data_IF_142707685864
#
_entry.id   IF_142707685864
#
_cell.length_a   1.000
_cell.length_b   1.000
_cell.length_c   1.000
_cell.angle_alpha   90.00
_cell.angle_beta   90.00
_cell.angle_gamma   90.00
#
_symmetry.space_group_name_H-M   'P 1'
#
loop_
_entity.id
_entity.type
_entity.pdbx_description
1 polymer ?
#
# COMPACT_ATOMS: atom_id res chain seq x y z
N UNK A 1 -17.92 -14.71 11.71
CA UNK A 1 -17.67 -13.63 10.95
C UNK A 1 -17.41 -13.92 9.09
N UNK A 2 -17.97 -13.54 8.33
CA UNK A 2 -17.76 -13.81 6.73
C UNK A 2 -16.22 -12.86 6.42
N UNK A 3 -15.52 -13.97 6.94
CA UNK A 3 -13.82 -13.98 6.44
C UNK A 3 -13.73 -13.74 4.90
N UNK A 4 -14.05 -12.71 4.10
CA UNK A 4 -13.79 -12.26 2.51
C UNK A 4 -12.41 -11.82 2.62
N UNK A 5 -11.68 -12.69 2.15
CA UNK A 5 -10.37 -12.27 1.58
C UNK A 5 -10.19 -11.38 0.23
N UNK A 6 -9.99 -9.96 0.48
CA UNK A 6 -9.92 -8.96 0.06
C UNK A 6 -8.87 -9.09 -0.87
N UNK A 7 -7.52 -9.17 -0.82
CA UNK A 7 -6.60 -9.85 -1.76
C UNK A 7 -6.24 -11.40 -1.37
N UNK A 8 -5.87 -11.89 -2.32
CA UNK A 8 -5.41 -13.33 -2.59
C UNK A 8 -3.91 -13.57 -3.81
N UNK A 9 -3.22 -13.83 -3.40
CA UNK A 9 -2.05 -14.39 -4.07
C UNK A 9 -1.85 -15.98 -4.33
N UNK A 10 -1.68 -17.02 -5.26
CA UNK A 10 -1.82 -18.19 -5.47
C UNK A 10 -1.16 -18.58 -6.00
N UNK A 11 0.02 -19.11 -5.46
CA UNK A 11 1.44 -20.04 -6.63
C UNK A 11 2.11 -18.89 -7.18
N UNK A 12 2.07 -17.29 -6.54
CA UNK A 12 2.58 -16.24 -7.66
C UNK A 12 4.36 -16.62 -7.49
N UNK A 13 4.56 -16.52 -9.30
CA UNK A 13 5.79 -16.35 -9.50
C UNK A 13 6.27 -15.16 -10.47
N UNK A 14 7.69 -14.74 -9.98
CA UNK A 14 7.83 -13.87 -10.95
C UNK A 14 9.77 -13.74 -10.80
N UNK A 15 10.01 -13.78 -12.02
CA UNK A 15 11.63 -13.38 -12.70
C UNK A 15 11.75 -11.85 -13.10
N UNK A 16 12.82 -11.73 -13.68
CA UNK A 16 13.78 -10.91 -14.29
C UNK A 16 14.42 -11.54 -15.14
N UNK A 17 14.90 -10.67 -16.47
CA UNK A 17 16.23 -11.23 -17.44
C UNK A 17 17.33 -9.78 -17.06
N UNK A 18 18.18 -10.66 -16.32
CA UNK A 18 19.40 -9.68 -16.18
C UNK A 18 20.38 -10.31 -16.73
N UNK A 19 21.21 -9.51 -17.42
CA UNK A 19 22.56 -9.92 -18.26
C UNK A 19 22.52 -11.52 -18.70
N UNK A 20 21.32 -11.88 -19.25
CA UNK A 20 21.06 -12.90 -19.99
C UNK A 20 20.52 -14.15 -19.00
N UNK A 21 20.51 -13.82 -17.87
CA UNK A 21 20.24 -15.02 -16.52
C UNK A 21 18.92 -14.46 -16.63
N UNK A 22 17.94 -16.00 -15.84
CA UNK A 22 16.56 -15.42 -15.45
C UNK A 22 16.91 -15.65 -14.01
N UNK A 23 16.77 -14.46 -13.45
CA UNK A 23 16.50 -14.01 -11.31
C UNK A 23 14.91 -14.78 -11.09
N UNK A 24 14.99 -15.60 -10.89
CA UNK A 24 14.01 -15.54 -10.16
C UNK A 24 13.48 -14.83 -8.77
N UNK A 25 12.66 -14.38 -8.48
CA UNK A 25 12.96 -13.43 -7.55
C UNK A 25 11.47 -13.57 -6.75
N UNK A 26 10.38 -13.92 -7.07
CA UNK A 26 9.18 -14.88 -6.42
C UNK A 26 8.78 -16.38 -6.85
N UNK A 27 8.80 -17.80 -5.81
CA UNK A 27 8.62 -18.72 -5.71
C UNK A 27 7.54 -19.25 -5.14
N UNK A 28 6.62 -19.13 -5.72
CA UNK A 28 5.15 -20.22 -5.60
C UNK A 28 4.72 -19.63 -4.51
N UNK A 29 4.48 -18.04 -4.31
CA UNK A 29 4.04 -16.92 -2.86
C UNK A 29 2.79 -17.44 -3.22
N UNK A 30 2.13 -17.92 -1.50
CA UNK A 30 0.82 -17.64 -1.07
C UNK A 30 0.51 -16.61 -0.20
N UNK A 31 0.04 -15.63 -0.41
CA UNK A 31 -0.74 -14.51 0.50
C UNK A 31 -2.12 -14.98 0.32
N UNK A 32 -2.58 -14.79 1.48
CA UNK A 32 -4.39 -13.73 1.23
C UNK A 32 -4.39 -13.22 2.65
N UNK A 33 -5.19 -12.05 2.29
CA UNK A 33 -5.21 -10.70 3.36
C UNK A 33 -6.83 -10.38 3.64
N UNK A 34 -7.35 -10.77 4.69
CA UNK A 34 -8.59 -9.98 4.90
C UNK A 34 -9.19 -8.99 5.23
N UNK A 35 -10.63 -8.60 4.80
CA UNK A 35 -11.25 -6.93 5.38
C UNK A 35 -10.60 -6.70 7.36
N UNK A 36 -10.39 -5.74 7.38
CA UNK A 36 -9.86 -5.64 8.55
C UNK A 36 -8.16 -6.30 8.96
N UNK A 37 -7.84 -7.18 8.38
CA UNK A 37 -6.60 -7.47 9.08
C UNK A 37 -5.54 -6.80 8.16
N UNK A 38 -4.68 -6.68 8.93
CA UNK A 38 -3.13 -5.98 9.09
C UNK A 38 -2.42 -7.17 8.96
N UNK A 39 -1.55 -7.27 7.89
CA UNK A 39 -0.39 -8.12 7.48
C UNK A 39 1.31 -7.60 7.53
N UNK A 40 2.06 -7.97 8.08
CA UNK A 40 3.54 -7.01 7.74
C UNK A 40 4.39 -8.22 7.43
N UNK A 41 4.76 -7.65 6.30
CA UNK A 41 5.67 -8.64 5.24
C UNK A 41 7.03 -8.16 5.72
N UNK A 42 8.31 -8.99 6.27
CA UNK A 42 9.37 -8.92 6.62
C UNK A 42 10.33 -10.07 5.86
N UNK A 43 11.22 -9.63 5.67
CA UNK A 43 12.92 -10.58 5.11
C UNK A 43 13.62 -9.13 5.00
N UNK A 44 15.27 -9.97 4.76
CA UNK A 44 16.51 -9.30 4.42
C UNK A 44 16.04 -8.05 3.18
N UNK A 45 17.33 -7.54 2.87
CA UNK A 45 16.76 -6.72 1.51
C UNK A 45 17.31 -7.65 0.74
N UNK A 46 16.49 -7.57 -1.41
CA UNK A 46 17.04 -8.64 -1.90
C UNK A 46 15.80 -9.48 -1.71
N UNK A 47 14.87 -9.82 -0.79
CA UNK A 47 13.72 -11.21 -0.62
C UNK A 47 12.68 -10.96 -1.59
N UNK A 48 12.99 -9.99 -2.24
CA UNK A 48 11.71 -9.95 -3.19
C UNK A 48 10.28 -9.31 -2.50
N UNK A 49 10.23 -8.39 -1.35
CA UNK A 49 9.23 -8.07 -0.62
C UNK A 49 8.73 -6.38 -1.59
N UNK A 50 8.99 -5.84 -2.10
CA UNK A 50 9.14 -4.73 -3.04
C UNK A 50 8.34 -5.43 -4.30
N UNK A 51 8.99 -6.31 -5.10
CA UNK A 51 8.43 -6.91 -5.86
C UNK A 51 6.50 -7.99 -5.67
N UNK A 52 6.89 -8.48 -4.23
CA UNK A 52 5.41 -9.06 -4.27
C UNK A 52 4.43 -7.92 -3.93
N UNK A 53 4.80 -6.37 -3.01
CA UNK A 53 4.15 -5.82 -3.56
C UNK A 53 3.72 -5.25 -4.31
N UNK A 54 4.63 -4.99 -5.67
CA UNK A 54 4.47 -4.70 -6.84
C UNK A 54 3.20 -5.64 -7.65
N UNK A 55 4.05 -7.15 -7.57
CA UNK A 55 2.61 -7.85 -8.40
C UNK A 55 1.26 -7.91 -7.72
N UNK A 56 1.27 -7.84 -6.13
CA UNK A 56 -0.43 -7.95 -6.05
C UNK A 56 -0.81 -6.93 -5.59
N UNK A 57 -0.67 -5.64 -5.77
CA UNK A 57 -0.82 -4.57 -6.53
C UNK A 57 -0.96 -4.04 -7.83
N UNK A 58 -0.94 -5.10 -8.72
CA UNK A 58 -0.83 -4.96 -10.18
C UNK A 58 -0.50 -4.19 -10.72
N UNK A 59 0.82 -3.44 -10.38
CA UNK A 59 1.72 -2.24 -10.88
C UNK A 59 3.02 -3.43 -11.17
N UNK A 60 3.30 -4.54 -11.61
CA UNK A 60 4.38 -5.51 -12.32
C UNK A 60 3.64 -6.61 -12.79
N UNK A 61 3.73 -7.09 -13.81
CA UNK A 61 3.26 -8.46 -14.42
C UNK A 61 4.17 -9.58 -13.61
N UNK A 62 3.21 -10.13 -13.59
CA UNK A 62 3.71 -11.97 -12.57
C UNK A 62 4.03 -13.16 -13.75
N UNK A 63 4.83 -13.71 -13.68
CA UNK A 63 5.19 -15.39 -14.11
C UNK A 63 3.99 -16.09 -14.81
N UNK A 64 3.25 -16.73 -13.25
CA UNK A 64 2.59 -17.92 -13.30
C UNK A 64 1.97 -17.65 -11.52
N UNK A 65 0.70 -18.12 -11.33
CA UNK A 65 0.18 -17.91 -10.31
C UNK A 65 -1.46 -17.07 -10.52
N UNK A 66 -1.95 -16.40 -9.74
CA UNK A 66 -3.29 -16.14 -9.65
C UNK A 66 -3.45 -14.79 -8.42
N UNK A 67 -3.56 -13.91 -9.06
CA UNK A 67 -3.75 -12.67 -7.69
C UNK A 67 -5.21 -12.44 -8.16
N UNK A 68 -6.38 -12.22 -7.29
CA UNK A 68 -7.48 -11.70 -6.94
C UNK A 68 -7.26 -10.37 -5.68
N UNK A 69 -7.99 -9.33 -6.24
CA UNK A 69 -7.79 -8.20 -5.55
C UNK A 69 -10.09 -7.82 -5.66
N UNK A 70 -10.62 -8.02 -4.36
CA UNK A 70 -11.78 -7.97 -3.91
C UNK A 70 -12.90 -9.11 -5.06
N UNK A 71 -12.09 -10.16 -5.16
CA UNK A 71 -12.69 -10.99 -5.73
C UNK A 71 -13.03 -11.06 -7.43
N UNK A 72 -11.72 -9.78 -8.06
CA UNK A 72 -11.19 -9.63 -9.29
C UNK A 72 -10.17 -10.20 -9.66
N UNK A 73 -9.87 -11.56 -10.34
CA UNK A 73 -8.57 -12.10 -11.23
C UNK A 73 -8.30 -10.79 -11.97
N UNK A 74 -6.78 -10.35 -11.72
CA UNK A 74 -6.01 -9.34 -12.39
C UNK A 74 -5.47 -9.28 -13.57
N UNK A 75 -5.39 -11.06 -13.55
CA UNK A 75 -4.40 -11.51 -14.66
C UNK A 75 -5.65 -11.80 -15.81
N UNK A 76 -6.60 -11.17 -15.99
CA UNK A 76 -7.83 -11.57 -16.85
C UNK A 76 -8.28 -9.86 -17.51
N UNK A 77 -8.21 -9.24 -16.56
CA UNK A 77 -8.63 -8.00 -16.51
C UNK A 77 -7.10 -6.83 -18.00
N UNK A 78 -8.18 -6.04 -18.87
CA UNK A 78 -7.40 -5.06 -19.57
C UNK A 78 -6.83 -3.85 -18.54
N UNK A 79 -5.59 -3.25 -18.97
CA UNK A 79 -4.96 -2.55 -18.74
C UNK A 79 -5.91 -1.36 -18.23
N UNK A 80 -7.31 -0.79 -18.74
CA UNK A 80 -7.94 0.16 -18.71
C UNK A 80 -8.88 -0.45 -17.41
N UNK A 81 -8.87 -1.69 -17.07
CA UNK A 81 -9.84 -2.11 -16.43
C UNK A 81 -8.82 -2.12 -14.86
N UNK A 82 -7.80 -2.87 -15.10
CA UNK A 82 -6.61 -3.03 -13.93
C UNK A 82 -6.45 -1.72 -13.64
N UNK A 83 -6.49 -0.49 -14.19
CA UNK A 83 -6.24 0.76 -13.56
C UNK A 83 -7.24 1.12 -13.23
N UNK A 84 -8.67 1.31 -13.24
CA UNK A 84 -9.80 1.38 -12.92
C UNK A 84 -9.71 0.59 -11.37
N UNK A 85 -9.51 -0.81 -11.52
CA UNK A 85 -9.61 -1.73 -9.90
C UNK A 85 -8.25 -1.10 -9.07
N UNK A 86 -7.18 -1.03 -9.61
CA UNK A 86 -6.52 0.04 -8.90
C UNK A 86 -6.61 1.33 -8.46
N UNK A 87 -7.12 1.83 -8.13
CA UNK A 87 -7.48 3.14 -8.25
C UNK A 87 -8.93 3.07 -7.09
N UNK A 88 -9.79 2.49 -7.40
CA UNK A 88 -10.94 1.91 -6.91
C UNK A 88 -10.74 0.96 -5.78
N UNK A 89 -10.00 0.02 -5.68
CA UNK A 89 -10.11 -0.63 -4.58
C UNK A 89 -8.24 -0.97 -3.76
N UNK A 90 -7.01 -0.15 -4.55
CA UNK A 90 -6.39 0.18 -3.65
C UNK A 90 -5.88 1.19 -3.13
N UNK A 91 -5.38 1.30 -2.06
CA UNK A 91 -4.15 2.63 -1.84
C UNK A 91 -2.59 2.33 -1.58
N UNK A 92 -1.47 3.17 -2.15
CA UNK A 92 0.01 2.83 -2.06
C UNK A 92 0.46 3.84 -1.16
N UNK A 93 1.04 3.39 -0.55
CA UNK A 93 2.27 4.21 0.32
C UNK A 93 3.31 4.02 -0.10
N UNK A 94 4.21 4.49 -0.54
CA UNK A 94 6.17 4.42 -0.86
C UNK A 94 6.93 4.74 0.29
N UNK A 95 8.27 4.33 0.58
CA UNK A 95 9.11 4.85 1.21
C UNK A 95 9.64 6.40 0.77
N UNK A 96 9.31 6.77 -0.44
CA UNK A 96 9.42 8.20 -1.08
C UNK A 96 8.36 8.10 -1.72
N UNK A 97 7.18 9.11 -0.86
CA UNK A 97 6.14 9.67 -0.99
C UNK A 97 5.70 9.75 -2.52
N UNK A 98 6.36 9.80 -3.50
CA UNK A 98 5.99 9.81 -4.54
C UNK A 98 4.71 11.30 -5.19
N UNK A 99 5.02 12.19 -4.27
CA UNK A 99 3.83 13.54 -4.25
C UNK A 99 4.10 14.08 -5.64
N UNK A 100 3.26 14.55 -6.31
CA UNK A 100 2.98 15.40 -7.77
C UNK A 100 3.85 17.06 -6.95
N UNK A 101 5.08 17.32 -7.43
CA UNK A 101 5.79 18.46 -7.04
C UNK A 101 5.12 19.88 -7.31
N UNK A 102 4.34 19.88 -8.63
CA UNK A 102 3.21 20.87 -9.12
C UNK A 102 2.03 21.21 -8.00
N UNK A 103 1.48 19.92 -7.54
CA UNK A 103 0.58 20.06 -6.86
C UNK A 103 0.34 20.21 -5.28
N UNK A 104 -0.44 21.22 -4.90
CA UNK A 104 -0.70 21.47 -3.20
C UNK A 104 -0.91 20.13 -2.78
N UNK A 105 -0.72 19.80 -1.37
CA UNK A 105 -1.02 18.85 -0.18
C UNK A 105 -2.67 18.51 -0.52
N UNK A 106 -3.09 19.69 -0.40
CA UNK A 106 -4.62 18.88 -0.88
C UNK A 106 -5.34 18.61 -1.95
N UNK A 107 -4.23 19.04 -3.26
CA UNK A 107 -4.47 18.50 -4.77
C UNK A 107 -3.78 17.24 -4.50
N UNK A 108 -2.94 16.80 -4.19
CA UNK A 108 -2.42 15.49 -4.10
C UNK A 108 -3.18 14.03 -3.62
N UNK A 109 -3.81 14.98 -2.52
CA UNK A 109 -4.61 13.97 -2.04
C UNK A 109 -5.78 13.92 -2.42
N UNK A 110 -6.10 14.62 -3.36
CA UNK A 110 -7.68 14.61 -3.95
C UNK A 110 -7.52 14.01 -5.46
N UNK A 111 -6.17 13.73 -5.40
CA UNK A 111 -6.04 13.44 -7.21
C UNK A 111 -6.64 11.95 -7.28
N UNK A 112 -6.88 10.94 -6.59
CA UNK A 112 -7.92 9.31 -6.83
C UNK A 112 -8.94 10.02 -7.18
N UNK A 113 -9.74 10.97 -6.19
CA UNK A 113 -11.01 10.93 -6.59
C UNK A 113 -11.56 12.27 -7.79
N UNK A 114 -10.24 13.01 -8.30
CA UNK A 114 -10.54 13.98 -8.92
C UNK A 114 -10.01 12.92 -10.57
N UNK A 115 -9.07 11.42 -10.38
CA UNK A 115 -9.44 10.49 -11.57
C UNK A 115 -10.32 9.75 -11.88
N UNK A 116 -11.37 9.69 -10.59
CA UNK A 116 -12.71 8.89 -10.90
C UNK A 116 -13.59 9.89 -11.45
N UNK A 117 -13.37 11.00 -11.60
CA UNK A 117 -14.67 12.29 -12.21
C UNK A 117 -15.50 12.71 -11.32
N UNK A 118 -15.21 12.34 -9.84
CA UNK A 118 -16.05 12.86 -8.69
C UNK A 118 -16.21 14.21 -8.68
N UNK A 119 -17.12 14.83 -8.48
CA UNK A 119 -17.05 16.48 -8.28
C UNK A 119 -16.45 17.09 -6.98
N UNK A 120 -15.65 17.96 -7.34
CA UNK A 120 -14.94 18.75 -7.15
C UNK A 120 -14.54 19.20 -6.05
N UNK A 121 -15.78 19.53 -5.26
CA UNK A 121 -16.31 20.21 -3.84
C UNK A 121 -16.06 18.88 -2.89
N UNK A 122 -16.32 17.21 -3.89
CA UNK A 122 -16.72 16.29 -2.76
C UNK A 122 -15.00 15.37 -2.40
N UNK A 123 -14.21 15.96 -3.52
CA UNK A 123 -13.19 15.87 -3.37
C UNK A 123 -11.95 16.45 -2.80
N UNK A 124 -12.08 17.66 -2.95
CA UNK A 124 -11.40 18.72 -2.00
C UNK A 124 -11.74 18.71 -0.28
N UNK A 125 -13.23 18.32 -0.03
CA UNK A 125 -13.78 18.21 1.22
C UNK A 125 -13.34 17.12 2.17
N UNK A 126 -12.92 15.72 0.96
CA UNK A 126 -12.77 14.58 1.94
C UNK A 126 -10.85 14.56 1.64
N UNK A 127 -10.44 15.37 0.88
CA UNK A 127 -8.74 16.10 1.53
C UNK A 127 -8.55 16.70 2.49
N UNK A 128 -9.66 17.72 2.73
CA UNK A 128 -9.55 18.59 3.65
C UNK A 128 -9.63 18.13 5.17
N UNK A 129 -10.36 16.82 5.42
CA UNK A 129 -10.77 16.00 6.36
C UNK A 129 -9.74 14.86 6.50
N UNK A 130 -9.14 14.58 5.42
CA UNK A 130 -7.98 13.40 5.75
C UNK A 130 -6.54 14.12 6.38
N UNK A 131 -6.24 15.85 5.69
CA UNK A 131 -5.40 16.44 5.72
C UNK A 131 -5.32 17.32 7.27
N UNK A 132 -6.70 17.29 7.85
CA UNK A 132 -7.23 17.65 9.08
C UNK A 132 -6.70 16.21 10.10
N UNK A 133 -6.89 15.36 9.84
CA UNK A 133 -7.03 13.98 10.24
C UNK A 133 -5.28 13.53 11.12
N UNK A 134 -4.44 13.98 9.63
CA UNK A 134 -3.10 13.85 9.59
C UNK A 134 -2.22 15.21 10.76
N UNK A 135 -3.02 15.99 10.99
CA UNK A 135 -2.54 16.86 11.82
C UNK A 135 -1.45 17.96 10.75
N UNK A 136 -2.54 18.18 9.10
CA UNK A 136 -1.67 19.04 8.34
C UNK A 136 -2.85 20.34 8.32
N UNK A 137 -3.79 20.52 8.97
CA UNK A 137 -4.97 21.19 8.76
C UNK A 137 -4.34 23.04 8.13
N UNK A 138 -3.20 23.40 8.34
CA UNK A 138 -2.39 24.32 7.64
C UNK A 138 -1.51 24.26 6.83
N UNK A 139 -1.45 23.02 6.19
CA UNK A 139 -0.40 22.86 5.47
C UNK A 139 -1.12 22.50 4.01
N UNK A 140 -2.68 22.74 3.89
CA UNK A 140 -3.46 22.11 3.05
C UNK A 140 -3.13 22.72 1.57
N UNK A 141 -2.57 24.29 1.42
CA UNK A 141 -2.28 24.59 0.34
C UNK A 141 -0.82 24.82 -0.17
N UNK A 142 0.27 23.82 0.96
CA UNK A 142 1.66 23.99 0.56
C UNK A 142 1.85 22.87 -0.46
N UNK A 143 2.71 23.49 -0.81
CA UNK A 143 3.78 22.56 -2.14
C UNK A 143 4.69 21.19 -1.39
N UNK A 144 4.65 20.11 -1.99
CA UNK A 144 5.73 19.10 -1.60
C UNK A 144 6.92 19.58 -0.96
N UNK A 145 7.47 20.70 -1.62
CA UNK A 145 8.85 20.95 -1.75
C UNK A 145 8.86 21.92 -0.57
N UNK A 146 7.76 22.19 0.32
CA UNK A 146 7.49 23.44 1.47
C UNK A 146 6.91 22.74 2.28
N UNK A 147 6.97 21.49 2.51
CA UNK A 147 6.52 20.46 3.34
C UNK A 147 8.03 19.54 4.14
N UNK A 148 7.79 18.95 5.39
CA UNK A 148 8.94 18.27 6.30
C UNK A 148 8.82 16.56 5.32
N UNK A 149 9.82 15.79 5.77
CA UNK A 149 10.03 14.47 5.20
C UNK A 149 8.75 13.91 6.01
N UNK A 150 8.07 14.44 7.34
CA UNK A 150 7.05 13.44 7.97
C UNK A 150 5.52 14.36 7.19
N UNK A 151 5.43 15.52 7.06
CA UNK A 151 5.15 15.96 6.79
C UNK A 151 4.30 15.53 4.89
N UNK A 152 5.28 15.14 4.52
CA UNK A 152 5.09 14.92 2.87
C UNK A 152 4.57 13.07 2.64
N UNK A 153 5.02 12.32 4.44
CA UNK A 153 4.73 11.27 4.30
C UNK A 153 3.15 11.24 4.66
N UNK A 154 2.98 11.93 5.82
CA UNK A 154 1.61 12.35 5.83
C UNK A 154 0.53 12.98 5.06
N UNK A 155 1.01 13.46 4.36
CA UNK A 155 0.14 13.35 2.46
C UNK A 155 -0.38 12.44 1.68
N UNK A 156 0.86 11.72 1.47
CA UNK A 156 0.91 10.45 0.50
C UNK A 156 0.40 9.39 1.58
N UNK A 157 -0.03 9.18 2.84
CA UNK A 157 -0.81 8.21 3.41
C UNK A 157 -2.31 8.90 3.30
N UNK A 158 -2.52 9.97 3.49
CA UNK A 158 -3.97 11.01 3.03
C UNK A 158 -4.42 10.89 2.11
N UNK A 159 -3.72 10.67 0.62
CA UNK A 159 -3.59 10.51 -0.90
C UNK A 159 -3.99 9.21 -0.33
N UNK A 160 -3.33 7.98 -0.43
CA UNK A 160 -3.54 6.48 -0.27
C UNK A 160 -5.10 5.79 0.01
N UNK A 161 -5.53 6.67 1.12
CA UNK A 161 -6.81 6.39 1.53
C UNK A 161 -7.96 7.38 1.01
N UNK A 162 -7.83 8.57 0.04
CA UNK A 162 -8.81 9.35 -0.09
C UNK A 162 -9.97 8.43 -0.42
N UNK A 163 -9.34 7.91 -1.34
CA UNK A 163 -11.07 6.95 -2.46
C UNK A 163 -11.57 5.69 -1.53
N UNK A 164 -11.07 5.81 -0.56
CA UNK A 164 -11.39 4.63 0.62
C UNK A 164 -11.27 3.24 -0.23
N UNK A 165 -9.87 2.63 -0.09
CA UNK A 165 -9.50 1.41 -0.54
C UNK A 165 -9.69 0.47 0.33
N UNK A 166 -10.25 -0.44 -0.62
CA UNK A 166 -10.41 -1.80 0.50
C UNK A 166 -8.86 -2.45 0.52
N UNK A 167 -7.87 -2.00 0.28
CA UNK A 167 -6.77 -2.52 0.51
C UNK A 167 -5.80 -1.89 0.43
N UNK A 168 -4.78 -1.55 1.63
CA UNK A 168 -3.89 -0.27 1.20
C UNK A 168 -2.68 -0.84 1.39
N UNK A 169 -1.46 -0.97 0.45
CA UNK A 169 -0.45 -1.50 0.58
C UNK A 169 0.56 -0.57 0.58
N UNK A 170 1.46 -0.62 1.81
CA UNK A 170 2.38 -0.02 1.93
C UNK A 170 4.03 -0.51 2.09
N UNK A 171 4.75 0.31 1.11
CA UNK A 171 6.54 -0.37 1.40
C UNK A 171 7.11 1.11 2.25
N UNK A 172 7.48 0.44 3.11
CA UNK A 172 8.15 1.16 4.28
C UNK A 172 7.68 2.66 4.79
N UNK A 173 6.53 2.42 5.29
CA UNK A 173 6.10 3.68 5.29
C UNK A 173 6.34 4.46 6.29
N UNK A 174 7.10 3.93 7.01
CA UNK A 174 8.14 5.14 8.43
C UNK A 174 9.71 5.34 8.15
N UNK A 175 10.21 4.86 6.64
CA UNK A 175 11.38 4.53 6.80
C UNK A 175 12.16 5.87 6.78
N UNK A 176 11.56 6.90 6.32
CA UNK A 176 12.26 8.38 6.75
C UNK A 176 11.51 9.19 7.89
N UNK A 177 11.02 9.02 8.68
CA UNK A 177 10.22 9.66 10.01
C UNK A 177 11.58 9.25 10.98
N UNK A 178 11.21 10.59 11.77
CA UNK A 178 11.85 10.39 12.85
C UNK A 178 10.46 9.16 13.96
N UNK A 179 11.11 8.89 15.10
CA UNK A 179 10.24 7.73 16.12
C UNK A 179 9.02 8.26 16.53
N UNK A 180 8.88 9.53 16.55
CA UNK A 180 7.93 10.64 17.19
C UNK A 180 6.51 10.19 16.33
N UNK A 181 7.22 10.78 14.95
CA UNK A 181 6.43 10.86 13.94
C UNK A 181 5.98 9.55 13.03
N UNK A 182 6.70 8.05 12.79
CA UNK A 182 6.45 6.79 12.93
C UNK A 182 5.43 5.87 13.84
N UNK A 183 5.74 6.19 14.82
CA UNK A 183 4.40 5.74 15.76
C UNK A 183 2.92 6.79 15.47
N UNK A 184 2.98 8.03 15.53
CA UNK A 184 1.48 8.15 15.13
C UNK A 184 1.10 7.58 13.86
N UNK A 185 2.13 7.19 12.83
CA UNK A 185 1.58 7.36 11.29
C UNK A 185 1.03 5.86 11.41
N UNK A 186 1.78 4.64 12.27
CA UNK A 186 1.57 3.39 12.51
C UNK A 186 0.10 3.39 13.13
N UNK A 187 0.38 4.30 14.10
CA UNK A 187 -1.30 4.42 15.21
C UNK A 187 -2.37 4.32 13.43
N UNK A 188 -2.36 5.48 13.18
CA UNK A 188 -3.03 6.18 12.26
C UNK A 188 -3.72 4.88 11.29
N UNK A 189 -2.62 4.11 10.55
CA UNK A 189 -2.86 3.15 10.03
C UNK A 189 -3.44 1.76 10.17
N UNK A 190 -3.29 1.32 11.54
CA UNK A 190 -3.71 0.21 12.31
C UNK A 190 -4.91 0.33 12.76
N UNK A 191 -5.48 1.77 13.29
CA UNK A 191 -6.71 1.87 13.40
C UNK A 191 -7.42 2.23 11.96
N UNK A 192 -7.04 2.64 11.04
CA UNK A 192 -8.05 2.49 10.07
C UNK A 192 -8.23 0.98 9.43
N UNK A 193 -7.28 0.05 9.66
CA UNK A 193 -7.17 -1.17 9.53
C UNK A 193 -8.29 -1.88 10.70
N UNK A 194 -8.67 -1.70 11.87
CA UNK A 194 -9.30 -2.27 12.81
C UNK A 194 -10.85 -1.54 12.80
N UNK A 195 -10.91 -0.07 12.49
CA UNK A 195 -11.95 0.50 12.75
C UNK A 195 -12.99 0.78 11.47
N UNK A 196 -12.19 0.53 10.35
CA UNK A 196 -13.09 0.85 9.17
C UNK A 196 -13.12 -0.47 7.98
N UNK A 197 -12.39 -1.41 8.81
CA UNK A 197 -12.25 -2.61 7.64
C UNK A 197 -11.16 -2.62 6.39
N UNK A 198 -10.43 -1.63 6.65
CA UNK A 198 -9.10 -1.79 5.77
C UNK A 198 -8.03 -3.01 5.66
N UNK A 199 -8.35 -3.69 4.50
CA UNK A 199 -7.29 -4.97 4.61
C UNK A 199 -5.65 -3.73 4.69
N UNK A 200 -4.96 -4.21 5.30
CA UNK A 200 -3.35 -3.43 5.16
C UNK A 200 -2.31 -4.22 5.33
N UNK A 201 -1.44 -4.53 4.36
CA UNK A 201 -0.41 -4.84 3.96
C UNK A 201 1.10 -3.63 4.64
N UNK A 202 1.29 -4.12 5.23
CA UNK A 202 3.03 -3.52 5.40
C UNK A 202 4.41 -3.78 4.83
N UNK A 203 4.68 -3.87 4.66
CA UNK A 203 6.35 -4.53 4.05
C UNK A 203 7.29 -3.51 5.08
N UNK A 204 8.26 -3.71 5.86
CA UNK A 204 9.04 -3.01 6.92
C UNK A 204 10.34 -4.32 7.56
N UNK A 205 11.31 -3.59 7.63
CA UNK A 205 12.32 -4.32 7.95
C UNK A 205 12.11 -4.12 9.86
N UNK A 206 11.43 -3.23 10.05
CA UNK A 206 11.32 -2.72 11.52
C UNK A 206 10.55 -4.01 12.79
N UNK A 207 10.86 -4.43 13.56
CA UNK A 207 10.57 -5.57 13.91
C UNK A 207 9.68 -4.84 15.00
N UNK A 208 9.48 -3.60 15.48
CA UNK A 208 8.13 -3.54 16.87
C UNK A 208 7.29 -2.89 15.58
N UNK A 209 7.21 -2.88 14.59
CA UNK A 209 6.02 -2.06 13.53
C UNK A 209 5.20 -3.35 13.24
N UNK A 210 6.20 -5.00 12.66
CA UNK A 210 5.67 -5.99 12.42
C UNK A 210 4.86 -6.51 13.50
N UNK A 211 5.64 -6.54 15.00
CA UNK A 211 4.86 -6.87 16.09
C UNK A 211 3.74 -6.28 16.29
N UNK A 212 3.12 -5.53 15.59
CA UNK A 212 1.82 -4.60 16.49
C UNK A 212 0.94 -5.09 14.83
N UNK A 213 1.27 -5.61 13.67
CA UNK A 213 0.11 -5.99 12.52
C UNK A 213 -0.75 -7.43 13.41
N UNK A 214 -1.61 -7.78 13.21
CA UNK A 214 -2.29 -9.07 13.02
C UNK A 214 -1.65 -10.19 12.60
N UNK A 215 -0.90 -10.00 11.35
CA UNK A 215 0.06 -11.27 11.28
C UNK A 215 1.54 -10.68 10.17
N UNK A 216 2.39 -11.47 10.77
CA UNK A 216 3.19 -11.22 10.40
C UNK A 216 3.77 -12.92 9.12
N UNK A 217 4.35 -12.12 8.35
CA UNK A 217 4.58 -13.06 7.18
C UNK A 217 6.01 -12.74 6.96
N UNK A 218 6.95 -13.53 6.70
CA UNK A 218 8.36 -13.96 6.89
C UNK A 218 8.54 -14.57 5.27
N UNK A 219 9.20 -12.96 4.04
CA UNK A 219 9.21 -13.47 3.05
C UNK A 219 11.15 -14.10 3.06
N UNK A 220 11.59 -15.14 2.26
CA UNK A 220 13.02 -15.44 2.46
C UNK A 220 13.27 -16.48 0.97
N UNK A 221 14.36 -15.64 0.37
CA UNK A 221 14.50 -16.47 -1.07
C UNK A 221 13.51 -16.39 -2.02
N UNK A 222 12.54 -15.56 -2.13
CA UNK A 222 11.23 -15.56 -2.93
C UNK A 222 10.30 -16.88 -2.41
N UNK A 223 10.34 -17.05 -1.31
CA UNK A 223 9.12 -17.76 -0.68
C UNK A 223 9.21 -17.67 0.12
N UNK A 224 7.40 -17.42 1.16
CA UNK A 224 6.91 -17.08 2.26
C UNK A 224 7.61 -18.45 2.90
N UNK A 225 7.90 -18.54 3.99
CA UNK A 225 7.85 -19.21 5.37
C UNK A 225 7.11 -19.56 5.86
N UNK A 226 6.11 -20.78 6.20
CA UNK A 226 5.53 -21.28 7.17
C UNK A 226 5.52 -20.31 8.35
N UNK A 227 4.40 -20.42 9.46
CA UNK A 227 4.36 -19.58 10.59
C UNK A 227 5.18 -20.59 11.22
N UNK A 228 6.42 -20.11 12.07
CA UNK A 228 6.78 -20.75 13.31
C UNK A 228 6.04 -20.87 14.63
N UNK A 229 4.97 -22.00 14.56
CA UNK A 229 4.53 -22.34 15.93
C UNK A 229 4.89 -22.25 17.19
#
# INVERSE_FOLDING_TARGET
MNNNGVLKAVGLQKSYKEGGRLLHVLKDVNLEVHEGESVAIVGTSGSGKTTLLQCIGGLDRFDKGLIEIGGENIAELSEQRLTELRNRKLGFVYQFHHLLPEFTAMENVAMPLKIRREKASVAQKRAESLLKAMGLADRVDHLPSQLSGGERQRVAIARAVSGSPLCLLADEPTGNLDGETAEVVIDYLLKLSSSQGLALVIVTHDPDIAARCDRVVRLKNGCILPEEN
#
